data_IF_788947639006
#
_entry.id   IF_788947639006
#
_cell.length_a   1.000
_cell.length_b   1.000
_cell.length_c   1.000
_cell.angle_alpha   90.00
_cell.angle_beta   90.00
_cell.angle_gamma   90.00
#
_symmetry.space_group_name_H-M   'P 1'
#
loop_
_entity.id
_entity.type
_entity.pdbx_description
1 polymer ?
#
# COMPACT_ATOMS: atom_id res chain seq x y z
N UNK A 1 12.52 37.12 -21.11
CA UNK A 1 12.20 35.80 -22.41
C UNK A 1 11.26 34.82 -21.91
N UNK A 2 10.09 34.57 -21.31
CA UNK A 2 9.37 33.38 -20.75
C UNK A 2 9.21 31.96 -21.89
N UNK A 3 9.70 31.23 -21.96
CA UNK A 3 9.51 29.91 -22.69
C UNK A 3 8.33 29.28 -22.59
N UNK A 4 6.72 29.41 -23.39
CA UNK A 4 5.86 29.08 -23.58
C UNK A 4 6.24 27.60 -23.52
N UNK A 5 5.27 26.95 -23.11
CA UNK A 5 4.88 25.41 -23.07
C UNK A 5 3.80 25.45 -24.02
N UNK A 6 4.24 25.49 -25.18
CA UNK A 6 2.74 25.22 -25.75
C UNK A 6 2.12 23.34 -26.53
N UNK A 7 1.28 23.00 -25.96
CA UNK A 7 1.05 22.03 -26.50
C UNK A 7 1.17 20.54 -25.77
N UNK A 8 0.70 20.01 -24.77
CA UNK A 8 0.59 18.23 -24.66
C UNK A 8 -1.06 18.46 -25.89
N UNK A 9 -0.59 17.92 -26.82
CA UNK A 9 -2.12 17.10 -27.55
C UNK A 9 -2.56 16.36 -26.84
N UNK A 10 -3.94 16.26 -25.98
CA UNK A 10 -4.84 15.08 -25.55
C UNK A 10 -4.51 13.98 -26.80
N UNK A 11 -4.40 13.05 -26.14
CA UNK A 11 -4.25 11.60 -26.82
C UNK A 11 -5.46 11.06 -27.05
N UNK A 12 -5.78 11.62 -28.28
CA UNK A 12 -7.32 11.27 -28.86
C UNK A 12 -7.48 9.49 -28.61
N UNK A 13 -8.48 9.13 -27.62
CA UNK A 13 -8.53 7.44 -27.99
C UNK A 13 -9.36 7.14 -26.83
N UNK A 14 -9.43 7.84 -24.95
CA UNK A 14 -10.09 7.16 -24.11
C UNK A 14 -11.25 8.48 -23.86
N UNK A 15 -12.68 8.28 -24.60
CA UNK A 15 -13.77 9.14 -23.81
C UNK A 15 -13.58 8.78 -22.51
N UNK A 16 -13.84 9.76 -21.94
CA UNK A 16 -14.01 9.60 -20.31
C UNK A 16 -15.58 10.36 -20.37
N UNK A 17 -16.44 8.77 -20.99
CA UNK A 17 -17.70 8.80 -20.56
C UNK A 17 -18.04 7.89 -19.57
N UNK A 18 -18.03 8.75 -18.37
CA UNK A 18 -18.56 7.91 -17.25
C UNK A 18 -20.17 7.94 -17.38
N UNK A 19 -20.18 6.11 -17.12
CA UNK A 19 -21.15 5.26 -17.54
C UNK A 19 -22.61 5.71 -16.83
N UNK A 20 -23.55 6.89 -17.29
CA UNK A 20 -24.24 7.09 -16.30
C UNK A 20 -25.11 5.34 -15.65
N UNK A 21 -25.06 5.01 -14.46
CA UNK A 21 -26.04 3.56 -13.81
C UNK A 21 -26.90 3.41 -15.10
N UNK A 22 -27.69 4.12 -15.59
CA UNK A 22 -28.84 3.85 -16.82
C UNK A 22 -27.98 3.65 -18.11
N UNK A 23 -27.15 3.80 -18.44
CA UNK A 23 -26.27 3.33 -19.48
C UNK A 23 -25.17 2.02 -19.12
N UNK A 24 -24.90 1.58 -17.71
CA UNK A 24 -24.64 0.44 -17.23
C UNK A 24 -25.91 -0.80 -17.62
N UNK A 25 -26.64 -0.40 -16.78
CA UNK A 25 -28.17 -1.51 -16.71
C UNK A 25 -29.04 -1.56 -18.10
N UNK A 26 -28.74 -0.55 -19.26
CA UNK A 26 -28.93 -0.69 -20.70
C UNK A 26 -27.96 -1.99 -21.40
N UNK A 27 -26.59 -1.78 -20.76
CA UNK A 27 -25.53 -2.71 -21.66
C UNK A 27 -26.03 -3.54 -20.74
N UNK A 28 -26.15 -3.65 -19.43
CA UNK A 28 -26.41 -5.22 -18.90
C UNK A 28 -27.54 -6.21 -19.54
N UNK A 29 -28.42 -5.12 -19.93
CA UNK A 29 -29.35 -6.02 -20.27
C UNK A 29 -29.29 -6.48 -22.16
N UNK A 30 -28.42 -5.41 -22.89
CA UNK A 30 -28.00 -6.17 -23.85
C UNK A 30 -27.14 -7.01 -24.12
N UNK A 31 -25.98 -7.26 -23.25
CA UNK A 31 -25.21 -8.62 -22.99
C UNK A 31 -26.15 -10.02 -22.49
N UNK A 32 -27.36 -9.88 -21.49
CA UNK A 32 -27.73 -10.89 -21.76
C UNK A 32 -28.88 -11.27 -22.61
N UNK A 33 -29.45 -10.32 -23.72
CA UNK A 33 -29.96 -10.73 -24.43
C UNK A 33 -29.37 -11.45 -25.99
N UNK A 34 -27.86 -10.81 -26.38
CA UNK A 34 -27.48 -11.06 -27.30
C UNK A 34 -26.74 -12.50 -27.16
N UNK A 35 -26.98 -13.11 -28.21
CA UNK A 35 -26.53 -14.33 -28.47
C UNK A 35 -24.79 -14.77 -28.04
N UNK A 36 -24.82 -15.97 -27.58
CA UNK A 36 -23.63 -16.36 -27.36
C UNK A 36 -22.37 -16.50 -28.70
N UNK A 37 -21.66 -15.42 -29.09
CA UNK A 37 -20.67 -15.26 -30.29
C UNK A 37 -20.54 -17.11 -30.65
N UNK A 38 -20.08 -17.67 -31.14
CA UNK A 38 -19.20 -18.92 -31.64
C UNK A 38 -17.74 -19.24 -31.33
N UNK A 39 -17.43 -19.96 -30.50
CA UNK A 39 -15.99 -20.01 -30.37
C UNK A 39 -15.22 -19.68 -31.55
N UNK A 40 -14.48 -18.33 -31.88
CA UNK A 40 -13.31 -18.60 -32.21
C UNK A 40 -12.12 -19.03 -32.29
N UNK A 41 -11.87 -20.12 -33.21
CA UNK A 41 -10.97 -21.00 -33.19
C UNK A 41 -9.56 -19.71 -32.71
N UNK A 42 -9.06 -19.84 -31.12
CA UNK A 42 -7.86 -19.46 -31.36
C UNK A 42 -6.81 -20.28 -30.79
N UNK A 43 -5.94 -20.34 -31.63
CA UNK A 43 -4.75 -21.26 -31.54
C UNK A 43 -4.19 -20.36 -30.88
N UNK A 44 -4.11 -20.86 -29.16
CA UNK A 44 -3.29 -20.25 -28.05
C UNK A 44 -2.30 -20.94 -28.03
N UNK A 45 -1.10 -20.17 -28.90
CA UNK A 45 0.14 -20.96 -28.76
C UNK A 45 0.88 -20.25 -27.30
N UNK A 46 0.54 -20.34 -26.43
CA UNK A 46 1.20 -19.86 -25.14
C UNK A 46 2.62 -20.65 -25.32
N UNK A 47 3.43 -20.94 -25.78
CA UNK A 47 4.93 -21.42 -25.45
C UNK A 47 5.12 -21.43 -23.92
N UNK A 48 5.22 -21.78 -23.38
CA UNK A 48 5.58 -21.88 -21.58
C UNK A 48 6.60 -21.38 -22.25
N UNK A 49 7.22 -20.29 -21.86
CA UNK A 49 8.96 -19.78 -21.68
C UNK A 49 9.11 -20.34 -20.76
N UNK A 50 10.04 -21.23 -20.34
CA UNK A 50 10.64 -21.51 -19.05
C UNK A 50 11.28 -20.25 -18.61
N UNK A 51 10.98 -19.83 -17.75
CA UNK A 51 11.37 -18.69 -16.56
C UNK A 51 12.98 -18.46 -17.03
N UNK A 52 13.52 -17.77 -17.79
CA UNK A 52 14.83 -17.74 -17.56
C UNK A 52 15.57 -17.28 -16.03
N UNK A 53 16.49 -17.55 -15.81
CA UNK A 53 17.37 -17.35 -14.64
C UNK A 53 16.86 -15.68 -14.39
N UNK A 54 17.18 -15.09 -15.39
CA UNK A 54 16.42 -13.63 -15.23
C UNK A 54 14.80 -13.16 -14.92
N UNK A 55 14.21 -14.45 -14.82
CA UNK A 55 12.81 -13.94 -15.33
C UNK A 55 12.20 -14.21 -13.76
N UNK A 56 13.07 -15.62 -12.77
CA UNK A 56 12.61 -16.17 -12.09
C UNK A 56 12.87 -15.15 -11.01
N UNK A 57 13.49 -14.11 -10.70
CA UNK A 57 14.09 -13.72 -9.64
C UNK A 57 13.43 -12.05 -9.11
N UNK A 58 12.05 -11.41 -10.39
CA UNK A 58 11.23 -10.35 -9.96
C UNK A 58 9.71 -10.41 -9.39
N UNK A 59 9.67 -9.76 -8.43
CA UNK A 59 8.28 -9.63 -7.78
C UNK A 59 7.44 -8.00 -8.55
N UNK A 60 6.14 -8.22 -8.73
CA UNK A 60 5.28 -7.01 -8.98
C UNK A 60 4.69 -6.48 -7.93
N UNK A 61 4.65 -5.19 -8.03
CA UNK A 61 3.80 -4.62 -6.73
C UNK A 61 2.79 -3.67 -7.43
N UNK A 62 1.88 -3.65 -6.92
CA UNK A 62 0.64 -2.80 -7.99
C UNK A 62 0.66 -1.31 -6.78
N UNK A 63 0.84 -0.27 -6.97
CA UNK A 63 0.54 0.50 -5.76
C UNK A 63 -0.82 0.93 -5.61
N UNK A 64 -1.24 0.81 -4.70
CA UNK A 64 -2.75 1.04 -4.49
C UNK A 64 -3.71 2.55 -4.47
N UNK A 65 -2.48 3.59 -5.01
CA UNK A 65 -2.84 4.74 -4.55
C UNK A 65 -2.68 5.21 -6.23
N UNK A 66 -2.07 5.15 -7.05
CA UNK A 66 -2.24 5.14 -8.85
C UNK A 66 -2.27 4.07 -9.69
N UNK A 67 -2.36 2.78 -8.88
CA UNK A 67 -2.75 1.28 -9.51
C UNK A 67 -1.34 1.14 -10.82
N UNK A 68 -0.22 1.76 -10.83
CA UNK A 68 1.17 1.97 -11.54
C UNK A 68 1.41 0.65 -11.16
N UNK A 69 2.06 -0.57 -11.86
CA UNK A 69 3.19 -1.96 -11.72
C UNK A 69 4.29 -1.38 -11.78
N UNK A 70 4.86 -1.80 -10.45
CA UNK A 70 6.29 -1.61 -10.47
C UNK A 70 6.66 -3.23 -10.51
N UNK A 71 8.03 -3.61 -11.09
CA UNK A 71 8.59 -4.36 -10.83
C UNK A 71 9.95 -4.40 -10.31
N UNK A 72 10.15 -5.15 -9.02
CA UNK A 72 11.09 -5.24 -8.41
C UNK A 72 12.20 -6.36 -8.68
N UNK A 73 13.65 -6.15 -8.40
CA UNK A 73 14.00 -6.87 -8.61
C UNK A 73 14.43 -7.65 -6.56
N UNK A 74 14.31 -9.03 -7.15
CA UNK A 74 14.89 -9.76 -5.90
C UNK A 74 15.18 -9.05 -4.18
N UNK A 75 15.66 -8.22 -4.30
CA UNK A 75 16.80 -7.64 -3.20
C UNK A 75 15.61 -7.41 -1.84
N UNK A 76 14.16 -6.82 -3.26
CA UNK A 76 12.91 -6.81 -2.14
C UNK A 76 11.68 -7.52 -2.23
N UNK A 77 12.25 -8.79 -2.11
CA UNK A 77 10.84 -10.06 -2.08
C UNK A 77 10.39 -9.98 -0.62
N UNK A 78 11.51 -10.23 0.40
CA UNK A 78 11.28 -9.79 1.51
C UNK A 78 10.53 -8.84 2.25
N UNK A 79 10.92 -7.62 1.57
CA UNK A 79 10.07 -6.30 1.50
C UNK A 79 8.46 -6.37 1.26
N UNK A 80 8.34 -7.01 0.26
CA UNK A 80 6.78 -6.58 -0.46
C UNK A 80 5.98 -8.41 0.25
N UNK A 81 6.43 -8.92 0.54
CA UNK A 81 5.86 -10.42 1.08
C UNK A 81 5.65 -9.86 2.36
N UNK A 82 6.41 -9.22 3.08
CA UNK A 82 6.38 -8.36 4.70
C UNK A 82 4.49 -7.70 4.54
N UNK A 83 4.77 -6.99 3.10
CA UNK A 83 3.67 -5.88 3.38
C UNK A 83 2.02 -6.44 3.44
N UNK A 84 1.73 -7.55 2.73
CA UNK A 84 0.20 -7.69 3.48
C UNK A 84 0.08 -8.11 4.85
N UNK A 85 1.32 -8.67 5.86
CA UNK A 85 1.66 -8.93 7.18
C UNK A 85 1.31 -7.28 8.12
N UNK A 86 1.94 -6.87 7.23
CA UNK A 86 2.17 -5.58 7.71
C UNK A 86 0.85 -4.42 7.77
N UNK A 87 0.14 -4.38 6.65
CA UNK A 87 -1.10 -3.93 5.78
C UNK A 87 -1.96 -4.47 7.48
N UNK A 88 -2.32 -6.01 7.40
CA UNK A 88 -3.08 -6.36 8.70
C UNK A 88 -2.60 -5.79 10.09
N UNK A 89 -1.56 -5.25 10.35
CA UNK A 89 -1.33 -5.17 11.51
C UNK A 89 -1.74 -3.59 11.34
N UNK A 90 -1.55 -2.99 10.80
CA UNK A 90 -2.16 -1.13 10.63
C UNK A 90 -3.74 -1.14 10.53
N UNK A 91 -4.41 -2.28 10.07
CA UNK A 91 -5.52 -2.38 9.97
C UNK A 91 -6.00 -2.94 11.53
N UNK A 92 -5.13 -3.91 12.37
CA UNK A 92 -5.98 -4.64 14.16
C UNK A 92 -5.41 -3.32 14.37
N UNK A 93 -4.47 -2.42 14.78
CA UNK A 93 -4.77 -1.04 14.87
C UNK A 93 -5.25 -0.17 15.08
N UNK A 94 -6.13 -0.03 13.27
CA UNK A 94 -7.28 0.84 13.36
C UNK A 94 -8.29 0.16 14.46
N UNK A 95 -8.79 -1.15 14.16
CA UNK A 95 -9.49 -1.74 14.95
C UNK A 95 -9.44 -1.13 16.23
N UNK A 96 -8.74 -0.96 16.90
CA UNK A 96 -8.32 -0.54 18.33
C UNK A 96 -8.62 0.64 18.81
N UNK A 97 -8.32 1.34 17.95
CA UNK A 97 -8.78 3.41 17.44
C UNK A 97 -7.40 3.79 17.52
N UNK A 98 -6.55 3.61 16.54
CA UNK A 98 -5.51 4.40 16.57
C UNK A 98 -5.40 4.79 15.05
N UNK A 99 -5.55 6.17 14.72
CA UNK A 99 -5.87 6.15 13.17
C UNK A 99 -3.91 6.07 12.75
N UNK A 100 -3.70 4.65 12.18
CA UNK A 100 -2.92 4.29 10.83
C UNK A 100 -2.76 3.89 10.35
N UNK A 101 -1.97 4.50 8.70
CA UNK A 101 -1.82 4.07 7.49
C UNK A 101 -0.17 3.62 6.72
N UNK A 102 0.08 2.96 6.72
CA UNK A 102 1.24 2.05 6.11
C UNK A 102 1.56 3.24 4.55
N UNK A 103 2.55 3.89 4.76
CA UNK A 103 2.96 4.92 3.68
C UNK A 103 3.37 3.77 2.42
N UNK A 104 2.88 3.60 1.63
CA UNK A 104 2.96 2.48 0.29
C UNK A 104 3.85 3.26 -0.71
N UNK A 105 4.01 4.54 -0.84
CA UNK A 105 4.16 5.25 -1.63
C UNK A 105 6.02 5.21 -2.06
N UNK A 106 6.70 4.72 -0.94
CA UNK A 106 7.85 4.21 -0.96
C UNK A 106 7.94 2.87 -2.37
N UNK A 107 7.06 2.02 -2.05
CA UNK A 107 7.25 1.47 -2.91
C UNK A 107 6.46 1.65 -4.63
N UNK A 108 6.07 2.54 -4.65
CA UNK A 108 5.96 2.38 -6.14
C UNK A 108 6.89 3.78 -6.59
N UNK A 109 7.68 3.57 -7.98
CA UNK A 109 8.33 4.45 -8.59
C UNK A 109 7.77 6.06 -8.98
N UNK A 110 6.71 6.07 -9.02
CA UNK A 110 5.32 7.15 -9.85
C UNK A 110 5.70 8.10 -8.37
N UNK A 111 4.87 7.37 -7.37
CA UNK A 111 4.58 7.69 -6.20
C UNK A 111 5.31 8.25 -4.97
N UNK A 112 6.99 7.62 -5.21
CA UNK A 112 7.87 8.09 -4.54
C UNK A 112 8.69 9.36 -4.42
N UNK A 113 8.36 10.14 -5.28
CA UNK A 113 8.88 11.48 -5.42
C UNK A 113 9.34 11.79 -4.58
N UNK A 114 8.05 12.38 -3.94
CA UNK A 114 8.25 13.05 -2.36
C UNK A 114 8.41 12.42 -1.37
N UNK A 115 8.55 11.13 -0.90
CA UNK A 115 8.47 10.52 0.00
C UNK A 115 9.80 9.97 0.67
N UNK A 116 10.25 10.08 2.09
CA UNK A 116 11.30 9.82 2.38
C UNK A 116 11.62 8.17 2.31
N UNK A 117 13.09 8.40 2.25
CA UNK A 117 13.23 6.90 1.72
C UNK A 117 13.61 5.56 2.45
N UNK A 118 12.07 5.12 3.12
CA UNK A 118 12.11 4.08 4.05
C UNK A 118 11.09 3.86 4.41
N UNK A 119 10.61 2.52 4.53
CA UNK A 119 9.29 2.23 5.57
C UNK A 119 9.38 3.22 6.39
N UNK A 120 7.80 3.49 6.22
CA UNK A 120 7.28 4.69 7.41
C UNK A 120 5.18 4.07 7.46
N UNK A 121 4.75 4.38 9.07
CA UNK A 121 3.61 4.60 9.24
C UNK A 121 3.01 5.67 9.06
N UNK A 122 2.00 5.89 8.66
CA UNK A 122 1.43 7.93 8.81
C UNK A 122 1.02 7.42 9.99
N UNK A 123 1.00 8.09 11.15
CA UNK A 123 -0.15 8.22 12.22
C UNK A 123 -0.82 9.58 12.66
N UNK A 124 -2.04 9.37 12.98
CA UNK A 124 -2.78 10.47 12.95
C UNK A 124 -3.12 10.39 14.22
N UNK A 125 -2.66 11.68 15.05
CA UNK A 125 -3.59 11.66 16.59
C UNK A 125 -4.09 13.57 16.67
N UNK A 126 -4.84 13.63 17.58
CA UNK A 126 -5.39 14.72 17.58
C UNK A 126 -5.57 15.70 16.17
N UNK A 127 -5.35 15.09 14.98
CA UNK A 127 -5.55 16.18 13.75
C UNK A 127 -4.45 15.86 13.37
N UNK A 128 -3.21 15.74 14.33
CA UNK A 128 -1.90 16.11 13.67
C UNK A 128 -1.88 14.71 13.55
N UNK A 129 -0.80 14.73 11.92
CA UNK A 129 -0.12 14.01 11.09
C UNK A 129 1.29 13.71 10.99
N UNK A 130 1.75 12.46 11.16
CA UNK A 130 3.35 12.39 11.70
C UNK A 130 3.93 11.48 11.08
N UNK A 131 5.04 11.10 10.01
CA UNK A 131 5.42 9.82 9.63
C UNK A 131 6.38 9.17 10.72
N UNK A 132 6.42 8.15 11.44
CA UNK A 132 7.11 7.72 12.33
C UNK A 132 7.56 6.32 11.39
N UNK A 133 9.61 6.38 11.04
CA UNK A 133 9.86 4.94 10.41
C UNK A 133 10.12 3.99 11.26
N UNK A 134 9.59 2.83 10.34
CA UNK A 134 10.09 1.63 11.24
C UNK A 134 11.37 1.02 11.50
N UNK A 135 11.51 0.62 12.93
CA UNK A 135 13.06 -0.03 12.67
C UNK A 135 12.71 -1.46 12.51
N UNK A 136 11.79 -2.13 13.47
CA UNK A 136 11.27 -3.37 13.54
C UNK A 136 9.82 -3.53 13.51
N UNK A 137 8.94 -3.50 12.56
CA UNK A 137 7.75 -2.93 12.72
C UNK A 137 6.73 -4.07 13.13
N UNK A 138 7.68 -5.53 13.39
CA UNK A 138 6.79 -6.36 14.37
C UNK A 138 6.98 -6.01 15.99
N UNK A 139 8.19 -5.17 16.01
CA UNK A 139 8.42 -5.10 17.58
C UNK A 139 7.42 -3.61 17.68
N UNK A 140 7.47 -2.73 16.64
CA UNK A 140 6.64 -1.28 16.19
C UNK A 140 5.08 -1.60 16.46
N UNK A 141 4.35 -2.41 15.99
CA UNK A 141 3.21 -3.18 16.10
C UNK A 141 3.39 -3.89 17.43
N UNK A 142 3.69 -4.44 17.92
CA UNK A 142 3.56 -4.98 19.35
C UNK A 142 3.67 -4.37 20.64
N UNK A 143 4.67 -3.10 20.46
CA UNK A 143 4.54 -2.03 21.08
C UNK A 143 3.26 -1.62 21.25
N UNK A 144 3.04 -0.63 19.94
CA UNK A 144 1.54 -0.26 20.17
C UNK A 144 -0.05 -1.44 20.63
N UNK A 145 0.39 -2.12 19.99
CA UNK A 145 -1.01 -3.39 20.24
C UNK A 145 -0.91 -3.60 22.06
N UNK A 146 0.65 -3.49 22.75
CA UNK A 146 0.49 -3.83 24.00
C UNK A 146 -0.38 -2.61 24.97
N UNK A 147 0.32 -1.41 24.44
CA UNK A 147 -0.56 0.27 25.57
C UNK A 147 -1.49 0.10 24.97
N UNK A 148 -2.85 -0.15 23.38
CA UNK A 148 -3.93 -0.16 23.34
C UNK A 148 -4.53 -0.81 24.04
N UNK A 149 -4.16 -2.06 24.32
CA UNK A 149 -4.61 -3.30 25.33
C UNK A 149 -4.86 -3.81 26.43
N UNK A 150 -3.48 -2.57 27.08
CA UNK A 150 -3.59 -2.57 28.80
C UNK A 150 -4.60 -2.35 29.10
N UNK A 151 -5.41 -2.58 30.13
CA UNK A 151 -6.59 -2.51 31.25
C UNK A 151 -5.79 -1.99 32.40
N UNK A 152 -4.87 -2.22 32.83
CA UNK A 152 -3.70 -1.09 33.94
C UNK A 152 -2.63 -1.18 33.33
N UNK A 153 -2.18 -0.05 34.55
CA UNK A 153 -0.93 0.25 34.49
C UNK A 153 0.08 -0.73 34.96
N UNK A 154 -0.51 -1.89 36.22
CA UNK A 154 0.76 -2.74 36.33
C UNK A 154 0.93 -3.70 35.15
N UNK A 155 -0.28 -4.32 33.83
CA UNK A 155 0.10 -4.91 32.94
C UNK A 155 0.97 -4.35 32.09
N UNK A 156 0.53 -2.98 31.90
CA UNK A 156 2.14 -2.01 31.10
C UNK A 156 3.36 -1.88 31.40
N UNK A 157 3.46 -1.56 32.84
CA UNK A 157 4.58 -1.96 33.45
C UNK A 157 5.18 -2.92 33.20
N UNK A 158 4.81 -4.45 33.68
CA UNK A 158 4.92 -5.79 33.57
C UNK A 158 5.83 -5.84 32.11
N UNK A 159 4.93 -5.38 31.05
CA UNK A 159 5.30 -5.72 29.47
C UNK A 159 6.23 -4.67 28.92
N UNK A 160 6.23 -3.63 29.38
CA UNK A 160 7.37 -2.60 29.20
C UNK A 160 8.85 -2.68 29.71
N UNK A 161 9.11 -3.53 30.59
CA UNK A 161 9.65 -4.11 32.49
C UNK A 161 10.47 -4.90 31.01
N UNK A 162 10.26 -6.07 30.39
CA UNK A 162 10.39 -6.79 29.45
C UNK A 162 11.32 -6.22 27.96
N UNK A 163 11.14 -5.48 27.76
CA UNK A 163 11.88 -4.95 26.86
C UNK A 163 12.07 -3.80 26.96
N UNK A 164 13.78 -3.58 27.42
CA UNK A 164 14.38 -2.30 27.52
C UNK A 164 14.45 -1.78 26.78
N UNK A 165 14.09 -0.08 26.74
CA UNK A 165 14.21 1.11 25.48
C UNK A 165 12.99 0.99 25.01
N UNK A 166 11.95 0.03 25.02
CA UNK A 166 10.13 0.25 24.54
C UNK A 166 9.76 1.52 24.63
N UNK A 167 9.70 2.85 26.09
CA UNK A 167 9.46 3.92 26.32
C UNK A 167 9.62 4.79 25.46
N UNK A 168 11.26 5.03 25.43
CA UNK A 168 11.53 6.36 24.27
C UNK A 168 10.92 5.57 23.17
N UNK A 169 10.77 4.38 22.66
CA UNK A 169 10.44 3.90 21.55
C UNK A 169 8.64 4.34 21.16
N UNK A 170 7.74 4.08 22.15
CA UNK A 170 6.93 4.40 22.17
C UNK A 170 6.05 5.80 22.05
N UNK A 171 7.22 6.46 22.58
CA UNK A 171 6.96 8.03 23.05
C UNK A 171 7.00 8.46 21.07
N UNK A 172 8.31 8.19 20.39
CA UNK A 172 8.75 8.26 19.13
C UNK A 172 7.01 8.09 18.20
N UNK A 173 6.87 6.60 18.51
CA UNK A 173 5.98 6.06 17.68
C UNK A 173 4.25 6.75 17.66
N UNK A 174 4.62 7.46 18.90
CA UNK A 174 3.03 8.81 19.44
C UNK A 174 3.77 10.06 19.12
N UNK A 175 4.26 10.43 18.43
CA UNK A 175 4.78 11.28 17.34
C UNK A 175 5.14 12.38 18.60
N UNK A 176 5.62 12.45 19.49
CA UNK A 176 6.31 12.81 20.73
C UNK A 176 7.86 13.27 20.08
N UNK A 177 8.04 14.09 19.88
CA UNK A 177 9.54 14.92 19.26
C UNK A 177 10.23 14.66 20.33
N UNK A 178 11.82 14.21 20.12
CA UNK A 178 12.78 14.28 21.45
C UNK A 178 13.31 16.13 21.15
N UNK A 179 12.48 16.88 22.16
CA UNK A 179 13.28 18.16 22.17
C UNK A 179 14.75 18.33 22.57
#
# INVERSE_FOLDING_TARGET
MPIGFSGIKDIDGFPSNFFSRKNLETRLQELKESPVPPPKPRAMCYSMKRPGPEDELTTSYICPICGTKTIHRIYKWDELTQLDEIRDAAQELRDLGLEIYLEERYYCEVCKKDVPNHESWRISIENKIFFVRLYSWRQDYNILKLFLTAKNKNDFDMLMEKIEGNTQRLETLLGKEND
#
